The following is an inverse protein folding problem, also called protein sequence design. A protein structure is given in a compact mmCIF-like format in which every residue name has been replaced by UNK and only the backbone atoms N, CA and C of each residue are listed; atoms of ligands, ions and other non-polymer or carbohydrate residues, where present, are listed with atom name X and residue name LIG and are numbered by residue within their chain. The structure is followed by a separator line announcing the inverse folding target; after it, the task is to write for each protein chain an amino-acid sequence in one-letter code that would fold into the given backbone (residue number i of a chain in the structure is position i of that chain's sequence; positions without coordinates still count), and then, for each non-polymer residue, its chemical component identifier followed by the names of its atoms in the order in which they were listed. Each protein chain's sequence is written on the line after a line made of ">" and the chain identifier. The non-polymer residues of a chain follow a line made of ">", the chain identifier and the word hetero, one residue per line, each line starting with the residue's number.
data_IF_998426994940
#
_entry.id   IF_998426994940
#
_cell.length_a   1.000
_cell.length_b   1.000
_cell.length_c   1.000
_cell.angle_alpha   90.00
_cell.angle_beta   90.00
_cell.angle_gamma   90.00
#
_symmetry.space_group_name_H-M   'P 1'
#
loop_
_entity.id
_entity.type
_entity.pdbx_description
1 polymer ?
#
# COMPACT_ATOMS: atom_id res chain seq x y z
N UNK A 1 20.76 -18.52 23.66
CA UNK A 1 20.82 -17.58 23.17
C UNK A 1 20.01 -16.42 23.15
N UNK A 2 20.69 -15.40 23.97
CA UNK A 2 19.82 -14.09 24.14
C UNK A 2 19.41 -13.43 22.83
N UNK A 3 17.82 -13.28 22.54
CA UNK A 3 17.70 -12.73 21.27
C UNK A 3 17.83 -11.37 21.55
N UNK A 4 19.08 -10.50 20.67
CA UNK A 4 19.48 -9.11 20.74
C UNK A 4 17.82 -8.21 20.26
N UNK A 5 16.96 -8.19 21.38
CA UNK A 5 16.36 -7.05 21.03
C UNK A 5 17.24 -5.57 20.34
N UNK A 6 16.79 -5.81 19.06
CA UNK A 6 17.61 -4.34 18.63
C UNK A 6 16.11 -3.48 18.91
N UNK A 7 16.58 -2.67 19.76
CA UNK A 7 15.85 -1.54 19.87
C UNK A 7 15.70 -0.48 19.21
N UNK A 8 14.83 -0.41 18.04
CA UNK A 8 14.55 0.32 17.18
C UNK A 8 14.04 1.88 17.86
N UNK A 9 15.24 2.99 17.88
CA UNK A 9 15.01 4.09 18.28
C UNK A 9 13.45 4.75 17.87
N UNK A 10 12.61 4.75 18.16
CA UNK A 10 11.54 5.05 17.94
C UNK A 10 11.58 6.99 18.42
N UNK A 11 11.26 7.07 17.23
CA UNK A 11 10.59 9.13 17.69
C UNK A 11 9.69 9.71 17.80
N UNK A 12 8.58 8.75 17.54
CA UNK A 12 7.20 9.03 17.86
C UNK A 12 6.01 7.84 17.54
N UNK A 13 4.77 8.37 18.77
CA UNK A 13 4.38 6.88 18.57
C UNK A 13 2.98 7.82 17.87
N UNK A 14 2.33 7.18 17.35
CA UNK A 14 0.65 7.36 17.30
C UNK A 14 0.09 6.46 18.07
N UNK A 15 -1.29 6.85 18.55
CA UNK A 15 -2.31 5.93 19.26
C UNK A 15 -3.45 6.85 19.04
N UNK A 16 -4.76 5.93 18.44
CA UNK A 16 -5.95 6.84 18.86
C UNK A 16 -6.61 6.48 20.05
N UNK A 17 -6.22 5.84 21.10
CA UNK A 17 -6.62 6.09 22.59
C UNK A 17 -5.56 7.25 23.11
N UNK A 18 -4.91 8.15 22.89
CA UNK A 18 -3.77 9.39 23.25
C UNK A 18 -3.01 9.01 24.22
N UNK A 19 -3.07 7.45 24.22
CA UNK A 19 -1.49 7.03 24.66
C UNK A 19 -0.28 7.18 23.76
N UNK A 20 -0.38 7.69 23.02
CA UNK A 20 1.49 8.05 21.72
C UNK A 20 1.36 9.88 22.07
N UNK A 21 1.75 10.43 21.16
CA UNK A 21 2.31 11.69 21.05
C UNK A 21 1.55 12.26 19.94
N UNK A 22 0.73 11.41 18.79
CA UNK A 22 -0.41 12.02 18.54
C UNK A 22 -1.49 10.98 18.23
N UNK A 23 -2.62 11.40 17.70
CA UNK A 23 -3.42 10.73 17.59
C UNK A 23 -3.97 9.94 16.01
N UNK A 24 -3.31 10.83 14.93
CA UNK A 24 -3.66 10.45 13.76
C UNK A 24 -1.99 10.33 13.01
N UNK A 25 -2.39 9.89 11.74
CA UNK A 25 -0.97 9.51 11.61
C UNK A 25 -0.02 11.07 10.63
N UNK A 26 -1.25 11.24 9.89
CA UNK A 26 -1.03 12.79 9.25
C UNK A 26 -0.78 13.88 10.13
N UNK A 27 -0.89 13.87 11.68
CA UNK A 27 -0.17 14.82 12.55
C UNK A 27 1.28 14.75 12.77
N UNK A 28 1.57 13.40 13.10
CA UNK A 28 2.99 12.44 13.32
C UNK A 28 3.80 13.26 11.93
N UNK A 29 3.25 12.62 10.62
CA UNK A 29 3.67 13.34 9.77
C UNK A 29 4.24 14.42 9.53
N UNK A 30 3.37 15.07 9.80
CA UNK A 30 3.25 16.98 9.19
C UNK A 30 4.16 17.48 10.16
N UNK A 31 4.51 16.72 11.54
CA UNK A 31 5.47 17.36 12.71
C UNK A 31 7.03 16.84 12.40
N UNK A 32 7.45 15.85 11.70
CA UNK A 32 8.49 15.09 11.50
C UNK A 32 9.29 16.12 10.78
N UNK A 33 10.77 16.44 10.88
CA UNK A 33 11.41 17.11 10.57
C UNK A 33 11.50 16.52 9.01
N UNK A 34 12.06 17.58 7.84
CA UNK A 34 11.86 18.17 6.62
C UNK A 34 13.67 17.99 5.97
N UNK A 35 13.54 17.07 4.81
CA UNK A 35 14.68 16.27 4.77
C UNK A 35 15.97 15.75 5.34
N UNK A 36 15.53 15.20 5.87
CA UNK A 36 16.30 14.50 6.56
C UNK A 36 16.87 13.28 6.13
N UNK A 37 18.50 13.38 6.61
CA UNK A 37 19.26 11.80 6.10
C UNK A 37 19.30 11.08 6.56
N UNK A 38 18.41 10.76 7.90
CA UNK A 38 18.72 9.50 8.72
C UNK A 38 17.16 9.31 9.07
N UNK A 39 17.09 7.71 8.97
CA UNK A 39 14.96 7.30 9.13
C UNK A 39 14.97 7.99 10.31
N UNK A 40 13.93 8.83 10.05
CA UNK A 40 12.57 9.02 11.49
C UNK A 40 11.63 8.08 11.81
N UNK A 41 11.54 7.48 12.71
CA UNK A 41 10.67 6.06 13.14
C UNK A 41 9.30 6.89 13.86
N UNK A 42 8.31 6.50 12.53
CA UNK A 42 6.62 6.67 13.53
C UNK A 42 6.57 5.27 13.95
N UNK A 43 6.33 4.99 15.19
CA UNK A 43 5.31 3.83 15.82
C UNK A 43 3.64 4.02 15.46
N UNK A 44 2.90 3.23 14.75
CA UNK A 44 1.70 3.12 14.54
C UNK A 44 0.97 1.90 15.79
N UNK A 45 0.24 2.26 16.86
CA UNK A 45 -0.19 1.36 17.22
C UNK A 45 -1.50 0.21 16.85
N UNK A 46 -1.92 -0.33 17.29
CA UNK A 46 -3.28 -1.14 16.89
C UNK A 46 -4.49 -0.08 16.63
N UNK A 47 -5.22 -0.15 15.60
CA UNK A 47 -6.17 0.84 15.14
C UNK A 47 -6.83 0.79 14.06
N UNK A 48 -7.82 0.71 13.69
CA UNK A 48 -8.21 1.28 12.19
C UNK A 48 -7.96 3.16 12.02
N UNK A 49 -7.30 3.29 11.48
CA UNK A 49 -6.83 5.12 10.50
C UNK A 49 -8.11 5.23 9.79
N UNK A 50 -9.03 5.67 9.92
CA UNK A 50 -9.35 6.38 8.33
C UNK A 50 -9.06 7.79 8.59
N UNK A 51 -8.00 7.67 7.20
CA UNK A 51 -7.66 9.32 7.41
C UNK A 51 -6.97 8.92 5.69
N UNK A 52 -6.83 10.27 4.73
CA UNK A 52 -5.92 10.08 3.60
C UNK A 52 -4.63 10.96 3.96
N UNK A 53 -3.77 9.91 3.82
CA UNK A 53 -2.11 10.09 4.40
C UNK A 53 -1.54 10.96 3.24
N UNK A 54 -0.92 11.74 3.18
CA UNK A 54 0.27 11.92 2.05
C UNK A 54 1.63 12.33 3.24
N UNK A 55 2.59 11.38 2.61
CA UNK A 55 3.65 11.76 2.67
C UNK A 55 4.38 12.24 1.83
N UNK A 56 4.27 13.50 2.43
CA UNK A 56 5.38 14.90 1.45
C UNK A 56 7.05 14.63 0.73
N UNK A 57 7.01 15.47 -0.25
CA UNK A 57 8.61 15.39 -0.79
C UNK A 57 9.50 15.77 0.03
N UNK A 58 9.34 16.63 1.11
CA UNK A 58 10.36 17.11 2.19
C UNK A 58 10.23 16.09 3.13
N UNK A 59 9.17 15.27 3.72
CA UNK A 59 9.43 13.86 4.51
C UNK A 59 10.22 13.01 3.83
N UNK A 60 11.54 13.24 3.63
CA UNK A 60 12.43 12.30 3.06
C UNK A 60 12.64 11.17 4.51
N UNK A 61 13.17 9.57 4.19
CA UNK A 61 13.74 8.86 5.10
C UNK A 61 12.39 8.70 6.19
N UNK A 62 11.36 8.83 6.28
CA UNK A 62 10.13 8.46 7.33
C UNK A 62 9.81 6.78 6.90
N UNK A 63 9.91 5.87 8.40
CA UNK A 63 9.87 4.83 8.49
C UNK A 63 8.26 4.70 9.03
N UNK A 64 7.51 3.81 8.92
CA UNK A 64 6.02 4.35 9.31
C UNK A 64 6.39 2.12 9.71
N UNK A 65 6.15 2.11 11.48
CA UNK A 65 6.09 0.62 11.60
C UNK A 65 4.73 0.71 12.86
N UNK A 66 3.81 -0.26 11.91
CA UNK A 66 2.69 -0.67 12.57
C UNK A 66 2.47 -2.05 13.64
N UNK A 67 1.77 -2.17 14.08
CA UNK A 67 1.54 -3.42 15.17
C UNK A 67 1.15 -5.12 14.60
N UNK A 68 1.50 -4.76 13.40
CA UNK A 68 0.93 -5.98 12.53
C UNK A 68 -0.22 -5.73 11.54
N UNK A 69 0.13 -6.77 10.12
CA UNK A 69 -1.05 -6.14 9.06
C UNK A 69 -2.43 -6.21 9.73
N UNK A 70 -2.79 -7.08 10.40
CA UNK A 70 -4.40 -7.07 11.08
C UNK A 70 -4.59 -6.47 12.15
N UNK A 71 -3.84 -5.83 12.68
CA UNK A 71 -4.01 -4.84 13.61
C UNK A 71 -3.61 -2.96 13.50
N UNK A 72 -3.00 -2.95 12.76
CA UNK A 72 -2.42 -1.23 12.23
C UNK A 72 -3.04 -1.65 10.42
N UNK A 73 -3.95 -0.87 10.90
CA UNK A 73 -4.76 -0.25 9.28
C UNK A 73 -4.96 1.11 8.99
N UNK A 74 -4.79 1.58 7.56
CA UNK A 74 -5.05 2.57 7.16
C UNK A 74 -6.08 3.04 6.02
N UNK A 75 -7.52 3.20 6.33
CA UNK A 75 -8.70 2.77 5.92
C UNK A 75 -8.99 4.13 4.91
N UNK A 76 -9.29 3.95 3.54
CA UNK A 76 -10.11 4.89 2.95
C UNK A 76 -10.72 4.17 1.99
N UNK A 77 -11.58 5.28 1.25
CA UNK A 77 -12.92 5.07 -0.03
C UNK A 77 -13.48 5.36 -0.86
N UNK A 78 -12.20 6.31 -1.24
CA UNK A 78 -12.15 6.76 -2.42
C UNK A 78 -12.27 6.41 -3.92
N UNK A 79 -12.67 6.99 -4.85
CA UNK A 79 -12.53 6.14 -6.16
C UNK A 79 -12.73 6.97 -6.74
N UNK A 80 -12.95 6.93 -8.79
CA UNK A 80 -12.73 7.54 -9.45
C UNK A 80 -14.08 7.90 -9.90
N UNK A 81 -15.58 7.04 -9.76
CA UNK A 81 -16.52 7.11 -10.26
C UNK A 81 -17.67 7.83 -9.30
N UNK A 82 -17.39 7.55 -7.98
CA UNK A 82 -18.09 7.59 -7.05
C UNK A 82 -18.05 9.01 -7.10
N UNK A 83 -16.21 9.09 -6.85
CA UNK A 83 -15.96 10.53 -6.33
C UNK A 83 -15.94 12.14 -7.40
N UNK A 84 -15.75 11.51 -8.63
CA UNK A 84 -15.25 12.17 -9.99
C UNK A 84 -13.79 12.47 -10.13
N UNK A 85 -12.91 11.96 -8.65
CA UNK A 85 -11.76 11.97 -9.06
C UNK A 85 -10.73 11.44 -9.97
N UNK A 86 -9.39 11.92 -10.49
CA UNK A 86 -8.49 10.91 -11.33
C UNK A 86 -8.27 10.14 -9.88
N UNK A 87 -7.49 8.48 -11.03
CA UNK A 87 -6.87 7.34 -9.91
C UNK A 87 -6.14 8.52 -8.69
N UNK A 88 -4.91 9.07 -9.13
CA UNK A 88 -3.88 9.29 -8.48
C UNK A 88 -4.43 9.88 -7.35
N UNK A 89 -5.52 10.83 -7.02
CA UNK A 89 -6.29 11.53 -6.36
C UNK A 89 -7.05 10.25 -5.16
N UNK A 90 -7.61 8.99 -5.64
CA UNK A 90 -8.28 8.41 -5.13
C UNK A 90 -7.20 7.61 -4.03
N UNK A 91 -6.00 7.49 -4.28
CA UNK A 91 -5.16 6.83 -3.18
C UNK A 91 -5.66 7.16 -1.27
N UNK A 92 -5.50 5.91 -1.27
CA UNK A 92 -5.92 6.17 0.61
C UNK A 92 -4.12 7.05 0.93
N UNK A 93 -2.86 6.44 1.07
CA UNK A 93 -1.91 6.99 1.25
C UNK A 93 -1.05 7.08 -0.22
N UNK A 94 -0.82 8.37 -0.30
CA UNK A 94 0.25 8.84 -1.27
C UNK A 94 1.50 8.91 -0.39
N UNK A 95 2.94 8.78 -1.67
CA UNK A 95 4.35 8.53 -0.73
C UNK A 95 5.08 9.31 -2.20
N UNK A 96 5.50 10.62 -1.65
CA UNK A 96 6.20 11.97 -2.56
C UNK A 96 8.14 11.76 -1.43
N UNK A 97 7.86 11.15 -0.67
CA UNK A 97 9.08 11.59 0.38
C UNK A 97 9.91 10.34 -0.27
N UNK A 98 11.57 10.85 -0.61
CA UNK A 98 12.20 9.17 -0.75
C UNK A 98 12.83 8.94 0.55
N UNK A 99 13.12 7.52 0.24
CA UNK A 99 13.44 7.11 1.10
C UNK A 99 12.51 6.37 2.40
N UNK A 100 11.27 6.07 2.02
CA UNK A 100 10.30 5.86 2.60
C UNK A 100 10.00 4.76 2.66
N UNK A 101 9.78 4.24 3.93
CA UNK A 101 9.94 2.80 4.25
C UNK A 101 8.63 2.56 5.04
N UNK A 102 8.12 1.07 4.71
CA UNK A 102 6.58 0.54 5.57
C UNK A 102 7.02 -0.82 6.51
N UNK A 103 6.66 -0.97 7.75
CA UNK A 103 6.57 -2.39 7.93
C UNK A 103 4.83 -2.69 9.05
N UNK A 104 4.78 -3.58 8.52
CA UNK A 104 3.48 -4.28 9.44
C UNK A 104 2.48 -3.27 9.69
N UNK A 105 2.44 -3.22 8.36
CA UNK A 105 1.04 -2.17 8.12
C UNK A 105 -0.30 -2.56 7.14
N UNK A 106 -1.48 -2.03 7.14
CA UNK A 106 -2.28 -2.63 6.22
C UNK A 106 -2.43 -1.11 5.45
N UNK A 107 -2.40 -1.25 4.09
CA UNK A 107 -3.05 0.50 3.36
C UNK A 107 -4.79 -0.33 2.63
N UNK A 108 -5.42 0.58 2.55
CA UNK A 108 -6.86 -0.40 2.48
C UNK A 108 -7.93 0.92 1.75
N UNK A 109 -8.19 0.55 0.73
CA UNK A 109 -9.01 1.20 0.21
C UNK A 109 -10.44 0.30 -0.41
N UNK A 110 -11.76 0.72 0.50
CA UNK A 110 -12.79 0.09 0.76
C UNK A 110 -13.99 0.40 -0.24
N UNK A 111 -13.62 1.10 -1.18
CA UNK A 111 -14.60 1.88 -2.29
C UNK A 111 -15.57 0.47 -2.90
N UNK A 112 -14.91 -0.32 -2.93
CA UNK A 112 -15.67 -1.94 -3.46
C UNK A 112 -15.44 -2.15 -4.83
N UNK A 113 -16.26 -3.24 -5.47
CA UNK A 113 -15.83 -3.48 -6.81
C UNK A 113 -17.59 -3.38 -7.56
N UNK A 114 -18.34 -2.35 -6.89
CA UNK A 114 -19.59 -1.73 -7.61
C UNK A 114 -19.19 -1.34 -9.30
N UNK A 115 -19.97 -1.65 -9.60
CA UNK A 115 -19.97 -1.19 -11.82
C UNK A 115 -20.01 0.53 -11.74
N UNK A 116 -20.35 1.08 -10.85
CA UNK A 116 -20.19 2.69 -10.33
C UNK A 116 -18.74 3.27 -9.80
N UNK A 117 -18.00 2.34 -8.94
CA UNK A 117 -17.59 2.66 -8.00
C UNK A 117 -15.89 2.84 -9.10
N UNK A 118 -15.35 1.91 -10.40
CA UNK A 118 -13.79 2.29 -10.88
C UNK A 118 -13.00 1.99 -10.35
N UNK A 119 -12.05 2.81 -10.29
CA UNK A 119 -10.98 2.83 -10.10
C UNK A 119 -10.34 3.28 -8.67
N UNK A 120 -9.79 2.67 -7.71
CA UNK A 120 -9.54 3.38 -5.98
C UNK A 120 -8.51 2.04 -5.47
N UNK A 121 -7.42 3.44 -5.29
CA UNK A 121 -5.90 3.42 -4.75
C UNK A 121 -5.71 3.00 -3.23
N UNK A 122 -5.26 1.72 -2.92
CA UNK A 122 -5.14 1.80 -1.51
C UNK A 122 -3.68 2.44 -1.15
N UNK A 123 -2.72 2.59 -2.04
CA UNK A 123 -1.34 2.93 -2.04
C UNK A 123 -1.02 3.71 -3.31
N UNK A 124 -0.46 4.87 -3.01
CA UNK A 124 0.53 5.05 -4.62
C UNK A 124 1.83 5.25 -4.15
N UNK A 125 2.51 4.80 -4.59
CA UNK A 125 3.92 5.69 -4.61
C UNK A 125 4.89 6.26 -5.41
N UNK A 126 5.36 7.23 -5.78
CA UNK A 126 5.98 7.59 -6.55
C UNK A 126 8.04 8.11 -6.51
N UNK A 127 8.36 7.24 -5.43
CA UNK A 127 9.69 7.66 -5.44
C UNK A 127 10.80 5.92 -4.95
N UNK A 128 12.06 6.28 -4.83
CA UNK A 128 12.24 5.08 -3.73
C UNK A 128 12.13 4.97 -2.77
N UNK A 129 11.21 3.49 -2.04
CA UNK A 129 10.82 3.14 -1.45
C UNK A 129 10.68 1.90 -1.02
N UNK A 130 10.68 1.04 0.22
CA UNK A 130 10.02 -0.26 0.77
C UNK A 130 9.10 -0.69 1.55
N UNK A 131 8.60 -2.07 1.55
CA UNK A 131 7.49 -2.32 2.15
C UNK A 131 7.38 -3.61 2.70
N UNK A 132 7.28 -3.95 3.80
CA UNK A 132 8.06 -4.98 4.06
C UNK A 132 6.50 -5.30 5.06
N UNK A 133 6.55 -6.90 4.96
CA UNK A 133 5.37 -7.45 5.86
C UNK A 133 4.17 -6.18 6.17
N UNK A 134 3.59 -5.83 4.66
CA UNK A 134 2.15 -5.20 4.58
C UNK A 134 1.37 -5.78 4.08
N UNK A 135 0.12 -5.57 4.02
CA UNK A 135 -1.31 -5.50 3.32
C UNK A 135 -1.22 -4.33 2.66
N UNK A 136 -1.72 -4.64 1.07
CA UNK A 136 -2.23 -3.70 0.71
C UNK A 136 -3.54 -4.69 -0.20
N UNK A 137 -4.55 -3.59 0.31
CA UNK A 137 -6.09 -4.02 0.42
C UNK A 137 -7.19 -3.24 -0.48
N UNK A 138 -7.54 -3.59 -1.64
CA UNK A 138 -8.47 -3.14 -2.62
C UNK A 138 -8.99 -4.07 -3.39
N UNK A 139 -9.64 -3.29 -4.88
CA UNK A 139 -10.40 -4.05 -5.95
C UNK A 139 -9.46 -3.33 -6.64
N UNK A 140 -10.35 -2.51 -7.73
CA UNK A 140 -9.45 -2.06 -8.96
C UNK A 140 -8.56 -0.97 -8.49
N UNK A 141 -7.05 -1.21 -9.35
CA UNK A 141 -6.01 -0.54 -9.04
C UNK A 141 -5.50 -0.07 -7.60
N UNK A 142 -5.53 -1.38 -6.63
CA UNK A 142 -5.19 -1.46 -5.41
C UNK A 142 -3.98 -0.79 -5.06
N UNK A 143 -2.35 -1.20 -6.34
CA UNK A 143 -1.56 -0.49 -5.82
C UNK A 143 -0.88 0.01 -7.13
N UNK A 144 -0.77 1.12 -7.01
CA UNK A 144 -0.38 2.26 -8.22
C UNK A 144 1.53 2.99 -7.61
N UNK A 145 2.30 1.32 -8.16
CA UNK A 145 3.78 1.49 -8.22
C UNK A 145 4.24 2.79 -9.35
N UNK A 146 3.90 3.40 -9.60
CA UNK A 146 4.09 5.27 -9.90
C UNK A 146 5.54 5.18 -11.05
N UNK A 147 6.10 5.29 -10.11
CA UNK A 147 7.59 5.47 -10.77
C UNK A 147 8.51 5.05 -9.59
N UNK A 148 9.93 5.21 -9.81
CA UNK A 148 11.40 5.08 -9.25
C UNK A 148 11.36 3.58 -8.90
N UNK A 149 12.65 3.26 -8.18
CA UNK A 149 12.25 1.75 -7.52
C UNK A 149 11.82 1.74 -6.41
N UNK A 150 11.24 0.43 -6.31
CA UNK A 150 9.83 0.24 -5.66
C UNK A 150 10.34 -1.61 -5.16
N UNK A 151 10.55 -1.57 -4.00
CA UNK A 151 10.64 -3.08 -2.89
C UNK A 151 9.63 -3.30 -2.05
N UNK A 152 8.60 -4.54 -2.67
CA UNK A 152 7.96 -5.42 -1.57
C UNK A 152 8.46 -6.57 -1.20
N UNK A 153 8.22 -7.06 -0.12
CA UNK A 153 8.93 -7.87 0.09
C UNK A 153 7.63 -8.40 1.18
N UNK A 154 7.39 -9.99 1.67
CA UNK A 154 6.34 -10.37 2.46
C UNK A 154 5.21 -9.88 2.45
N UNK A 155 5.04 -9.12 1.43
CA UNK A 155 3.66 -8.56 1.49
C UNK A 155 2.56 -9.04 1.11
N UNK A 156 1.15 -8.93 1.50
CA UNK A 156 -0.09 -9.33 0.83
C UNK A 156 -0.07 -8.73 -0.17
N UNK A 157 -1.19 -8.81 -1.07
CA UNK A 157 -1.46 -7.76 -2.22
C UNK A 157 -3.08 -8.15 -2.95
N UNK A 158 -4.03 -7.39 -2.58
CA UNK A 158 -5.55 -8.15 -3.48
C UNK A 158 -5.63 -7.06 -3.73
N UNK A 159 -6.38 -7.96 -4.93
CA UNK A 159 -7.60 -7.20 -5.84
C UNK A 159 -8.10 -7.84 -6.67
N UNK A 160 -8.66 -6.82 -8.24
CA UNK A 160 -9.11 -7.81 -9.35
C UNK A 160 -9.05 -7.23 -10.35
N UNK A 161 -9.02 -5.83 -10.76
CA UNK A 161 -8.44 -5.43 -12.16
C UNK A 161 -7.53 -4.32 -12.16
N UNK A 162 -6.21 -5.11 -12.69
CA UNK A 162 -5.06 -4.08 -12.54
C UNK A 162 -4.32 -3.51 -11.84
N UNK A 163 -4.45 -4.53 -10.65
CA UNK A 163 -4.38 -4.25 -8.97
C UNK A 163 -3.00 -4.22 -8.33
N UNK A 164 -1.47 -4.15 -9.57
CA UNK A 164 -0.50 -3.73 -9.11
C UNK A 164 -0.38 -3.19 -11.08
N UNK A 165 -0.12 -1.64 -10.73
CA UNK A 165 -0.25 -1.15 -11.84
C UNK A 165 1.10 0.29 -11.85
N UNK A 166 1.51 0.91 -12.91
CA UNK A 166 2.25 1.96 -12.64
C UNK A 166 3.66 1.51 -13.90
N UNK A 167 4.58 2.63 -13.82
CA UNK A 167 5.78 2.64 -13.97
C UNK A 167 7.30 2.41 -13.81
N UNK A 168 7.17 2.00 -12.24
CA UNK A 168 8.23 2.05 -11.69
C UNK A 168 8.92 0.79 -11.65
N UNK A 169 10.18 1.08 -11.39
CA UNK A 169 11.05 0.01 -11.19
C UNK A 169 11.06 -1.20 -10.06
N UNK A 170 9.79 -1.72 -10.41
CA UNK A 170 9.14 -2.46 -8.85
C UNK A 170 9.33 -4.26 -8.50
N UNK A 171 10.33 -4.21 -7.85
CA UNK A 171 10.18 -5.80 -7.30
C UNK A 171 9.04 -6.54 -5.90
N UNK A 172 8.77 -7.50 -6.45
CA UNK A 172 7.81 -7.70 -5.33
C UNK A 172 9.08 -9.62 -4.93
N UNK A 173 8.83 -9.43 -3.95
CA UNK A 173 9.93 -10.82 -3.23
C UNK A 173 9.23 -11.34 -2.47
N UNK A 174 9.13 -12.55 -2.60
CA UNK A 174 8.22 -13.52 -0.93
C UNK A 174 6.66 -12.93 -0.78
N UNK A 175 6.06 -12.76 -1.73
CA UNK A 175 4.64 -11.98 -1.51
C UNK A 175 3.75 -12.78 -2.16
N UNK A 176 2.30 -12.54 -1.10
CA UNK A 176 2.00 -12.97 -1.48
C UNK A 176 0.25 -12.20 -2.51
N UNK A 177 0.09 -13.09 -3.64
CA UNK A 177 -0.92 -11.87 -4.09
C UNK A 177 -2.25 -12.70 -4.45
N UNK A 178 -3.16 -12.22 -4.33
CA UNK A 178 -4.88 -12.71 -3.69
C UNK A 178 -6.01 -12.02 -5.08
N UNK A 179 -6.13 -13.34 -5.86
CA UNK A 179 -6.93 -12.56 -7.08
C UNK A 179 -8.30 -12.55 -6.19
N UNK A 180 -9.06 -11.31 -6.06
CA UNK A 180 -10.65 -11.75 -5.79
C UNK A 180 -11.49 -11.72 -6.55
N UNK A 181 -12.90 -12.26 -6.10
CA UNK A 181 -13.68 -12.16 -7.24
C UNK A 181 -14.63 -10.90 -7.47
N UNK A 182 -14.82 -10.98 -8.65
CA UNK A 182 -15.38 -9.81 -9.50
C UNK A 182 -16.20 -10.74 -10.64
N UNK A 183 -17.76 -10.62 -10.47
CA UNK A 183 -18.62 -10.67 -11.59
C UNK A 183 -17.84 -10.73 -13.11
N UNK A 184 -17.65 -11.78 -14.01
CA UNK A 184 -17.43 -11.39 -15.26
C UNK A 184 -16.08 -12.22 -15.30
N UNK A 185 -15.41 -11.64 -17.01
CA UNK A 185 -14.40 -12.42 -17.28
C UNK A 185 -13.09 -12.07 -17.10
N UNK A 186 -12.85 -10.72 -17.07
CA UNK A 186 -11.72 -10.19 -16.44
C UNK A 186 -11.14 -9.76 -15.29
N UNK A 187 -9.83 -10.51 -14.94
CA UNK A 187 -9.21 -10.39 -13.66
C UNK A 187 -7.68 -10.56 -14.26
N UNK A 188 -6.68 -9.27 -14.09
CA UNK A 188 -5.73 -8.55 -14.34
C UNK A 188 -4.71 -8.15 -12.92
N UNK A 189 -3.63 -8.90 -12.94
CA UNK A 189 -2.30 -8.68 -12.07
C UNK A 189 -2.17 -7.55 -11.81
N UNK A 190 -1.35 -7.39 -12.98
CA UNK A 190 -0.45 -6.14 -13.54
C UNK A 190 -1.09 -5.55 -14.98
N UNK A 191 -0.95 -4.48 -14.69
CA UNK A 191 -1.06 -3.33 -15.50
C UNK A 191 0.06 -2.27 -15.81
N UNK A 192 1.52 -2.87 -16.64
CA UNK A 192 2.95 -2.02 -16.40
C UNK A 192 2.74 -1.17 -17.65
N UNK A 193 3.11 0.00 -17.76
CA UNK A 193 2.76 1.11 -18.12
C UNK A 193 3.66 1.73 -18.62
N UNK A 194 5.31 1.17 -18.91
CA UNK A 194 6.05 2.02 -19.40
C UNK A 194 5.86 2.64 -20.99
N UNK A 195 6.09 3.87 -20.79
CA UNK A 195 5.84 5.06 -21.35
C UNK A 195 6.84 4.87 -22.55
N UNK A 196 8.07 4.81 -22.40
CA UNK A 196 9.15 4.60 -23.07
C UNK A 196 10.07 3.27 -23.03
N UNK A 197 10.86 3.34 -24.15
CA UNK A 197 10.96 1.96 -24.44
C UNK A 197 12.61 1.63 -23.71
N UNK A 198 13.74 2.94 -24.08
CA UNK A 198 14.60 3.29 -22.87
C UNK A 198 14.47 3.09 -21.28
N UNK A 199 12.99 3.46 -21.06
CA UNK A 199 12.56 3.67 -19.68
C UNK A 199 13.23 2.57 -18.79
N UNK A 200 13.34 2.66 -17.58
CA UNK A 200 13.69 1.15 -16.78
C UNK A 200 12.37 0.93 -15.85
N UNK A 201 11.02 1.23 -16.54
CA UNK A 201 10.26 0.82 -15.74
C UNK A 201 9.84 -0.85 -15.89
N UNK A 202 9.34 -1.21 -15.36
CA UNK A 202 9.21 -2.69 -14.95
C UNK A 202 8.45 -3.24 -13.84
N UNK A 203 7.87 -4.54 -13.71
CA UNK A 203 7.08 -5.04 -12.64
C UNK A 203 7.51 -6.67 -12.37
N UNK A 204 8.20 -6.73 -11.55
CA UNK A 204 9.64 -8.03 -11.04
C UNK A 204 8.70 -9.04 -9.98
N UNK A 205 7.95 -9.93 -10.20
CA UNK A 205 7.39 -11.00 -9.46
C UNK A 205 8.46 -11.85 -9.18
N UNK A 206 8.90 -12.07 -8.08
CA UNK A 206 10.23 -13.29 -7.28
C UNK A 206 9.96 -13.67 -6.35
N UNK A 207 9.57 -15.37 -6.71
CA UNK A 207 9.12 -16.18 -5.54
C UNK A 207 8.03 -15.49 -4.91
N UNK A 208 7.23 -15.34 -5.16
CA UNK A 208 5.64 -14.80 -5.05
C UNK A 208 4.69 -15.96 -5.08
N UNK A 209 3.53 -16.09 -4.28
CA UNK A 209 2.36 -16.58 -4.59
C UNK A 209 1.44 -16.45 -5.17
N UNK A 210 0.72 -17.11 -6.11
CA UNK A 210 -0.40 -15.94 -6.76
C UNK A 210 -1.55 -17.12 -6.49
N UNK A 211 -2.42 -16.61 -6.06
CA UNK A 211 -3.72 -17.32 -5.94
C UNK A 211 -4.95 -16.82 -6.07
N UNK A 212 -6.20 -17.71 -5.74
CA UNK A 212 -7.31 -17.10 -6.05
C UNK A 212 -7.77 -16.47 -4.36
N UNK A 213 -8.16 -15.19 -4.02
CA UNK A 213 -8.60 -15.56 -2.80
C UNK A 213 -9.47 -15.80 -1.86
N UNK A 214 -10.14 -15.90 -0.84
CA UNK A 214 -11.14 -16.82 -0.70
C UNK A 214 -12.72 -16.56 -0.87
N UNK A 215 -13.01 -15.34 -1.29
CA UNK A 215 -14.00 -15.06 -2.05
C UNK A 215 -14.20 -15.19 -3.24
N UNK A 216 -13.11 -15.42 -3.56
CA UNK A 216 -13.36 -16.13 -5.30
C UNK A 216 -13.53 -17.69 -5.04
N UNK A 217 -13.07 -18.64 -4.32
CA UNK A 217 -13.01 -19.72 -4.00
C UNK A 217 -14.73 -20.30 -3.87
N UNK A 218 -15.57 -19.35 -2.83
CA UNK A 218 -16.96 -19.66 -2.20
C UNK A 218 -17.71 -19.22 -3.93
N UNK A 219 -17.51 -18.54 -4.95
CA UNK A 219 -18.51 -18.36 -5.88
C UNK A 219 -17.65 -19.42 -7.25
N UNK A 220 -16.84 -20.34 -7.01
CA UNK A 220 -16.35 -21.17 -8.17
C UNK A 220 -17.97 -21.37 -8.57
N UNK A 221 -18.55 -22.03 -8.28
CA UNK A 221 -19.85 -22.36 -8.89
C UNK A 221 -20.74 -21.55 -10.53
N UNK A 222 -19.96 -21.04 -10.26
CA UNK A 222 -20.56 -19.29 -11.41
C UNK A 222 -19.59 -19.90 -12.96
N UNK A 223 -18.71 -20.10 -12.53
CA UNK A 223 -17.74 -19.89 -13.70
C UNK A 223 -17.66 -21.79 -14.18
N UNK A 224 -18.58 -21.12 -15.76
CA UNK A 224 -18.34 -22.60 -17.12
C UNK A 224 -16.75 -22.75 -17.16
N UNK A 225 -16.00 -23.72 -17.24
CA UNK A 225 -15.02 -24.16 -17.71
C UNK A 225 -15.13 -24.27 -19.23
#
# INVERSE_FOLDING_TARGET
>A
MSQGQITQRIDVIVAQDGSGNYTKISDAILAAPSFRRKPYYIKIKEGNYTEYVVVGREKTNLVLIGNGINNTIISGNKSHGKDHLSTYQTATVAIQGAGFVAMNITFENTAGPDQETGQAVALVSEVDSAFYRCKLDGYQDTLYAKSNKQFYRECDIYGTIDFIFGDASAVFQNCNIYVRFLGGNVKTITAEGREEPKGNGGIIIHNCTITAAEDFSENRTSIKT
#
